data_IF_172464163477
#
_entry.id   IF_172464163477
#
_cell.length_a   1.000
_cell.length_b   1.000
_cell.length_c   1.000
_cell.angle_alpha   90.00
_cell.angle_beta   90.00
_cell.angle_gamma   90.00
#
_symmetry.space_group_name_H-M   'P 1'
#
loop_
_entity.id
_entity.type
_entity.pdbx_description
1 polymer ?
#
# COMPACT_ATOMS: atom_id res chain seq x y z
N UNK A 1 -19.34 11.48 50.26
CA UNK A 1 -17.90 11.30 51.26
C UNK A 1 -17.30 9.63 51.37
N UNK A 2 -18.15 9.13 52.58
CA UNK A 2 -17.69 7.86 52.76
C UNK A 2 -17.69 6.60 52.02
N UNK A 3 -19.37 6.26 51.61
CA UNK A 3 -19.84 5.74 50.36
C UNK A 3 -19.36 5.57 49.06
N UNK A 4 -18.87 6.78 48.62
CA UNK A 4 -18.58 6.77 47.21
C UNK A 4 -17.03 6.06 47.22
N UNK A 5 -16.10 6.63 48.27
CA UNK A 5 -14.89 5.42 48.26
C UNK A 5 -14.90 3.97 48.96
N UNK A 6 -15.87 3.78 49.30
CA UNK A 6 -15.97 2.52 48.92
C UNK A 6 -16.15 1.67 48.17
N UNK A 7 -17.24 2.51 47.39
CA UNK A 7 -17.70 1.40 46.29
C UNK A 7 -16.21 1.42 44.77
N UNK A 8 -15.40 2.69 44.89
CA UNK A 8 -14.16 2.47 43.81
C UNK A 8 -13.57 1.71 44.33
N UNK A 9 -13.03 0.82 45.86
CA UNK A 9 -11.86 0.04 46.30
C UNK A 9 -12.65 -1.06 45.94
N UNK A 10 -14.21 -1.05 45.99
CA UNK A 10 -14.52 -2.55 45.64
C UNK A 10 -14.53 -2.77 44.07
N UNK A 11 -14.92 -1.67 43.66
CA UNK A 11 -14.79 -1.87 41.82
C UNK A 11 -13.51 -1.69 41.22
N UNK A 12 -12.32 -1.01 41.41
CA UNK A 12 -11.12 -0.71 41.20
C UNK A 12 -10.81 -2.47 40.49
N UNK A 13 -10.73 -3.59 41.12
CA UNK A 13 -9.75 -4.99 40.45
C UNK A 13 -10.68 -5.14 39.28
N UNK A 14 -12.27 -4.81 39.20
CA UNK A 14 -13.13 -5.05 38.18
C UNK A 14 -12.56 -4.73 36.54
N UNK A 15 -12.26 -3.11 36.97
CA UNK A 15 -11.85 -2.16 35.77
C UNK A 15 -10.86 -2.44 35.55
N UNK A 16 -10.05 -3.15 36.30
CA UNK A 16 -8.56 -3.37 36.20
C UNK A 16 -8.45 -4.67 34.94
N UNK A 17 -9.33 -5.30 35.46
CA UNK A 17 -9.86 -6.93 35.01
C UNK A 17 -10.38 -6.59 33.50
N UNK A 18 -10.79 -5.87 33.38
CA UNK A 18 -11.99 -5.59 32.27
C UNK A 18 -10.94 -5.08 31.39
N UNK A 19 -9.97 -3.99 31.63
CA UNK A 19 -8.81 -3.51 30.79
C UNK A 19 -7.84 -4.46 30.69
N UNK A 20 -7.32 -5.42 31.40
CA UNK A 20 -6.62 -6.72 30.90
C UNK A 20 -7.03 -7.81 29.63
N UNK A 21 -8.50 -7.88 30.02
CA UNK A 21 -9.72 -8.16 28.90
C UNK A 21 -9.52 -8.36 27.34
N UNK A 22 -9.87 -6.46 27.87
CA UNK A 22 -10.17 -5.68 26.62
C UNK A 22 -8.82 -5.32 25.29
N UNK A 23 -7.73 -5.83 25.83
CA UNK A 23 -6.23 -5.59 25.73
C UNK A 23 -6.09 -6.30 24.32
N UNK A 24 -6.51 -7.81 23.84
CA UNK A 24 -6.10 -8.50 23.08
C UNK A 24 -6.40 -8.47 21.44
N UNK A 25 -7.61 -7.84 21.41
CA UNK A 25 -7.66 -7.71 19.77
C UNK A 25 -7.50 -6.43 18.95
N UNK A 26 -6.33 -5.28 19.43
CA UNK A 26 -5.89 -4.25 19.18
C UNK A 26 -4.49 -4.76 18.66
N UNK A 27 -4.22 -6.29 18.02
CA UNK A 27 -3.46 -6.77 17.36
C UNK A 27 -3.39 -5.57 15.91
N UNK A 28 -2.44 -5.05 16.03
CA UNK A 28 -1.91 -4.50 14.81
C UNK A 28 -2.87 -4.74 13.02
N UNK A 29 -3.76 -3.66 13.28
CA UNK A 29 -4.64 -3.22 11.95
C UNK A 29 -3.49 -2.61 11.80
N UNK A 30 -2.31 -3.11 11.00
CA UNK A 30 -1.39 -2.34 10.12
C UNK A 30 -2.50 -2.06 9.13
N UNK A 31 -2.88 -0.87 8.14
CA UNK A 31 -3.83 -0.65 7.19
C UNK A 31 -2.90 -0.59 6.21
N UNK A 32 -2.55 -2.08 5.75
CA UNK A 32 -2.10 -1.84 4.50
C UNK A 32 -2.48 -1.18 2.96
N UNK A 33 -2.71 -0.41 2.62
CA UNK A 33 -2.70 0.20 1.20
C UNK A 33 -2.76 -0.26 -0.31
N UNK A 34 -3.72 -1.09 -0.82
CA UNK A 34 -3.30 -1.62 -1.73
C UNK A 34 -2.86 -0.31 -2.77
N UNK A 35 -1.83 -0.72 -3.42
CA UNK A 35 -1.65 0.21 -4.55
C UNK A 35 -1.63 -0.30 -5.81
N UNK A 36 -1.78 -1.51 -6.35
CA UNK A 36 -2.62 -2.01 -6.96
C UNK A 36 -3.61 -3.66 -6.16
N UNK A 37 -5.00 -3.55 -6.75
CA UNK A 37 -5.35 -5.10 -6.61
C UNK A 37 -6.41 -5.19 -7.64
N UNK A 38 -6.17 -6.31 -7.79
CA UNK A 38 -6.79 -7.00 -8.59
C UNK A 38 -7.07 -6.36 -10.28
N UNK A 39 -5.92 -6.38 -10.48
CA UNK A 39 -5.45 -5.40 -11.99
C UNK A 39 -5.33 -6.50 -12.97
N UNK A 40 -6.13 -7.19 -13.95
CA UNK A 40 -5.91 -8.08 -15.02
C UNK A 40 -5.75 -7.24 -16.38
N UNK A 41 -5.28 -7.22 -17.26
CA UNK A 41 -5.29 -6.85 -18.93
C UNK A 41 -3.95 -7.89 -19.67
N UNK A 42 -4.32 -7.90 -20.75
CA UNK A 42 -3.43 -8.43 -22.14
C UNK A 42 -3.23 -7.41 -23.11
N UNK A 43 -2.12 -7.15 -23.68
CA UNK A 43 -1.71 -5.87 -24.77
C UNK A 43 -1.23 -6.77 -25.49
N UNK A 44 -1.76 -6.30 -26.79
CA UNK A 44 -1.28 -7.01 -28.22
C UNK A 44 -0.02 -6.38 -28.62
N UNK A 45 0.55 -6.90 -29.52
CA UNK A 45 1.34 -6.34 -30.43
C UNK A 45 1.06 -5.11 -31.42
N UNK A 46 1.32 -3.72 -30.96
CA UNK A 46 0.88 -2.66 -32.41
C UNK A 46 -0.47 -1.77 -31.35
N UNK A 47 -0.95 -2.28 -30.31
CA UNK A 47 -2.09 -1.82 -29.43
C UNK A 47 -1.31 -0.58 -28.66
N UNK A 48 -2.10 0.33 -28.61
CA UNK A 48 -2.18 1.19 -27.25
C UNK A 48 -2.83 0.89 -26.22
N UNK A 49 -2.20 1.27 -24.80
CA UNK A 49 -2.67 1.10 -23.54
C UNK A 49 -2.73 2.16 -22.96
N UNK A 50 -4.43 3.57 -22.29
CA UNK A 50 -4.24 4.57 -22.03
C UNK A 50 -4.23 4.33 -19.91
N UNK A 51 -3.48 4.66 -19.75
CA UNK A 51 -4.21 4.84 -18.30
C UNK A 51 -4.04 5.56 -17.08
N UNK A 52 -5.85 6.10 -17.04
CA UNK A 52 -5.98 7.09 -16.26
C UNK A 52 -6.50 6.67 -15.39
N UNK A 53 -6.44 8.46 -14.29
CA UNK A 53 -6.73 7.83 -12.91
C UNK A 53 -6.44 9.11 -11.75
N UNK A 54 -6.67 9.46 -10.66
CA UNK A 54 -6.36 10.26 -9.76
C UNK A 54 -4.96 10.26 -9.16
N UNK A 55 -4.65 10.88 -8.50
CA UNK A 55 -3.38 11.14 -7.93
C UNK A 55 -3.30 9.82 -6.96
N UNK A 56 -2.27 9.06 -6.18
CA UNK A 56 -2.10 8.38 -5.46
C UNK A 56 -3.53 6.53 -6.36
N UNK A 57 -3.94 7.00 -7.27
CA UNK A 57 -4.41 5.02 -7.62
C UNK A 57 -3.56 4.35 -8.29
N UNK A 58 -2.36 4.10 -7.95
CA UNK A 58 -1.34 3.32 -8.42
C UNK A 58 -0.65 3.13 -9.87
N UNK A 59 -1.40 4.20 -10.67
CA UNK A 59 -0.14 4.34 -12.08
C UNK A 59 1.20 4.11 -12.06
N UNK A 60 1.69 5.28 -11.28
CA UNK A 60 3.50 4.78 -11.52
C UNK A 60 3.90 3.56 -10.98
N UNK A 61 2.86 3.05 -9.92
CA UNK A 61 3.20 1.39 -9.07
C UNK A 61 2.63 0.51 -10.38
N UNK A 62 2.01 0.83 -11.21
CA UNK A 62 1.59 -0.30 -12.25
C UNK A 62 2.41 -0.03 -13.26
N UNK A 63 3.53 1.01 -13.57
CA UNK A 63 4.47 1.10 -14.66
C UNK A 63 5.28 0.36 -14.17
N UNK A 64 5.77 1.16 -13.00
CA UNK A 64 7.14 0.23 -12.25
C UNK A 64 7.20 -0.96 -12.42
N UNK A 65 6.02 -1.78 -12.35
CA UNK A 65 5.84 -3.40 -12.56
C UNK A 65 6.03 -4.18 -13.37
N UNK A 66 5.26 -3.18 -14.75
CA UNK A 66 5.19 -3.34 -15.89
C UNK A 66 7.00 -3.06 -16.40
N UNK A 67 7.49 -2.25 -16.42
CA UNK A 67 8.90 -1.84 -16.61
C UNK A 67 9.93 -2.74 -15.69
N UNK A 68 9.32 -3.94 -14.66
CA UNK A 68 9.99 -4.54 -14.07
C UNK A 68 11.00 -3.87 -13.23
N UNK A 69 11.05 -2.62 -12.70
CA UNK A 69 11.53 -2.25 -11.32
C UNK A 69 11.06 -2.66 -10.40
N UNK A 70 9.79 -3.06 -10.62
CA UNK A 70 9.22 -3.61 -8.60
C UNK A 70 8.72 -5.06 -9.46
N UNK A 71 8.76 -6.09 -8.24
CA UNK A 71 8.15 -7.29 -8.33
C UNK A 71 6.72 -7.05 -7.76
N UNK A 72 5.52 -7.54 -8.67
CA UNK A 72 4.47 -7.72 -7.87
C UNK A 72 4.39 -8.12 -6.18
N UNK A 73 3.20 -7.61 -5.47
CA UNK A 73 3.53 -8.58 -4.50
C UNK A 73 2.30 -9.77 -4.60
N UNK A 74 1.17 -10.11 -5.39
CA UNK A 74 0.67 -11.27 -5.69
C UNK A 74 0.50 -11.01 -6.80
N UNK A 75 0.84 -11.89 -7.96
CA UNK A 75 0.12 -12.35 -9.32
C UNK A 75 1.31 -12.33 -10.30
N UNK A 76 0.69 -12.56 -11.46
CA UNK A 76 2.19 -12.38 -12.47
C UNK A 76 2.25 -11.39 -13.63
N UNK A 77 3.24 -11.02 -13.84
CA UNK A 77 3.27 -10.34 -15.04
C UNK A 77 4.40 -10.95 -16.19
N UNK A 78 4.00 -11.13 -17.42
CA UNK A 78 4.69 -11.53 -18.60
C UNK A 78 4.56 -10.69 -19.67
N UNK A 79 6.14 -10.04 -20.05
CA UNK A 79 6.21 -9.19 -20.88
C UNK A 79 6.93 -9.79 -22.26
N UNK A 80 6.98 -9.68 -23.53
CA UNK A 80 7.54 -9.95 -24.48
C UNK A 80 8.34 -8.83 -25.11
N UNK A 81 10.10 -9.34 -24.97
CA UNK A 81 10.94 -7.94 -25.00
C UNK A 81 11.35 -7.07 -24.16
N UNK A 82 11.66 -5.87 -24.99
CA UNK A 82 11.94 -4.85 -23.33
C UNK A 82 10.96 -3.82 -23.40
N UNK A 83 11.16 -3.01 -22.15
CA UNK A 83 10.18 -2.38 -21.70
C UNK A 83 11.26 -0.78 -21.35
N UNK A 84 11.37 -0.04 -22.03
CA UNK A 84 11.61 1.69 -22.19
C UNK A 84 11.07 2.26 -21.24
N UNK A 85 11.43 3.14 -20.16
CA UNK A 85 10.52 4.31 -19.57
C UNK A 85 10.73 5.15 -19.99
N UNK A 86 10.25 6.03 -20.61
CA UNK A 86 10.49 7.69 -21.33
C UNK A 86 10.48 8.83 -19.95
N UNK A 87 10.24 8.00 -18.97
CA UNK A 87 10.36 8.99 -17.62
C UNK A 87 10.98 9.92 -17.06
N UNK A 88 12.32 8.76 -17.31
CA UNK A 88 13.48 9.28 -17.03
C UNK A 88 14.43 10.30 -17.81
N UNK A 89 13.49 10.66 -19.35
CA UNK A 89 14.62 11.79 -19.97
C UNK A 89 15.13 12.86 -18.79
N UNK A 90 15.77 13.11 -18.52
CA UNK A 90 16.20 14.15 -17.14
C UNK A 90 17.67 13.96 -16.20
N UNK A 91 17.33 12.57 -15.84
CA UNK A 91 19.09 12.44 -15.29
C UNK A 91 20.04 12.02 -16.10
N UNK A 92 19.98 11.18 -16.95
CA UNK A 92 20.92 10.56 -17.90
C UNK A 92 21.63 10.99 -19.36
N UNK A 93 20.61 12.93 -19.32
CA UNK A 93 21.40 13.54 -20.62
C UNK A 93 23.01 14.34 -19.29
N UNK A 94 23.95 14.08 -19.67
CA UNK A 94 24.75 14.89 -19.61
C UNK A 94 24.91 16.25 -20.56
N UNK A 95 24.71 17.45 -20.30
CA UNK A 95 24.30 18.34 -20.74
C UNK A 95 26.08 18.85 -21.86
N UNK A 96 26.78 18.21 -21.86
CA UNK A 96 28.23 18.76 -22.56
C UNK A 96 28.51 17.95 -23.81
N UNK A 97 27.43 17.06 -24.73
CA UNK A 97 27.19 17.02 -26.13
C UNK A 97 26.33 17.90 -26.86
N UNK A 98 26.08 19.45 -25.99
CA UNK A 98 25.32 20.01 -27.42
C UNK A 98 26.57 20.92 -27.82
#
# INVERSE_FOLDING_TARGET
MLRDVIVDTVTAPVRIAKAMIGKSDRRQNQNYVWALKDVSFDLEEGKVLGIVGRNGAGKSTLLKILSRVTEPTTGTVTVRGRVGSLLEVGTGFHPELS
#
